data_IF_841051752019
#
_entry.id   IF_841051752019
#
_cell.length_a   1.000
_cell.length_b   1.000
_cell.length_c   1.000
_cell.angle_alpha   90.00
_cell.angle_beta   90.00
_cell.angle_gamma   90.00
#
_symmetry.space_group_name_H-M   'P 1'
#
loop_
_entity.id
_entity.type
_entity.pdbx_description
1 polymer ?
#
# COMPACT_ATOMS: atom_id res chain seq x y z
N UNK A 1 8.87 11.02 24.72
CA UNK A 1 7.88 9.84 25.18
C UNK A 1 7.57 9.16 24.11
N UNK A 2 8.00 7.75 24.04
CA UNK A 2 7.59 7.10 23.14
C UNK A 2 5.87 6.60 22.97
N UNK A 3 5.34 7.14 21.98
CA UNK A 3 4.19 6.52 21.30
C UNK A 3 3.66 5.35 21.06
N UNK A 4 2.16 4.86 21.19
CA UNK A 4 1.70 3.03 20.90
C UNK A 4 0.94 3.60 19.68
N UNK A 5 1.45 3.03 18.33
CA UNK A 5 0.47 2.83 17.38
C UNK A 5 -0.33 2.19 17.77
N UNK A 6 -1.82 1.85 18.15
CA UNK A 6 -2.92 1.06 18.14
C UNK A 6 -3.76 0.54 16.69
N UNK A 7 -4.33 -0.59 16.94
CA UNK A 7 -5.11 -0.96 15.80
C UNK A 7 -6.34 -0.16 15.50
N UNK A 8 -6.07 0.28 13.89
CA UNK A 8 -7.54 1.10 13.89
C UNK A 8 -8.80 0.69 14.17
N UNK A 9 -8.51 -0.63 13.90
CA UNK A 9 -10.05 -1.44 14.95
C UNK A 9 -10.36 -1.24 16.02
N UNK A 10 -9.26 -0.80 17.31
CA UNK A 10 -9.35 -0.48 18.31
C UNK A 10 -9.91 1.16 18.56
N UNK A 11 -9.00 1.42 17.93
CA UNK A 11 -9.61 3.72 17.32
C UNK A 11 -11.11 3.83 17.34
N UNK A 12 -11.16 2.66 16.25
CA UNK A 12 -13.15 2.72 15.61
C UNK A 12 -14.15 2.14 16.79
N UNK A 13 -13.46 1.33 17.64
CA UNK A 13 -14.75 0.81 18.75
C UNK A 13 -14.23 1.61 20.15
N UNK A 14 -13.46 2.49 20.44
CA UNK A 14 -13.13 3.35 21.36
C UNK A 14 -13.88 4.61 20.67
N UNK A 15 -14.30 4.76 19.27
CA UNK A 15 -14.81 5.84 19.04
C UNK A 15 -16.51 5.51 19.18
N UNK A 16 -16.58 4.29 18.94
CA UNK A 16 -18.44 3.74 18.56
C UNK A 16 -18.74 3.79 20.02
N UNK A 17 -17.99 3.52 20.91
CA UNK A 17 -18.43 2.82 22.39
C UNK A 17 -18.32 4.41 23.64
N UNK A 18 -17.57 5.93 22.84
CA UNK A 18 -18.00 6.74 23.30
C UNK A 18 -16.38 6.90 24.44
N UNK A 19 -15.38 5.73 24.40
CA UNK A 19 -14.65 5.49 25.48
C UNK A 19 -13.66 6.87 25.26
N UNK A 20 -12.81 6.45 23.93
CA UNK A 20 -12.01 8.03 23.67
C UNK A 20 -12.40 8.15 21.74
N UNK A 21 -13.42 9.18 21.70
CA UNK A 21 -13.65 9.46 20.32
C UNK A 21 -12.58 10.07 19.53
N UNK A 22 -11.64 10.83 20.70
CA UNK A 22 -10.80 12.23 20.31
C UNK A 22 -9.83 11.61 19.41
N UNK A 23 -9.37 10.13 19.86
CA UNK A 23 -8.28 10.02 19.34
C UNK A 23 -8.82 9.25 17.36
N UNK A 24 -10.09 8.78 17.24
CA UNK A 24 -10.13 9.26 15.57
C UNK A 24 -10.59 10.58 15.30
N UNK A 25 -11.31 11.20 15.93
CA UNK A 25 -11.34 12.94 15.31
C UNK A 25 -10.63 13.15 15.15
N UNK A 26 -9.10 13.24 15.68
CA UNK A 26 -8.09 13.87 15.81
C UNK A 26 -7.37 13.58 14.39
N UNK A 27 -7.48 12.38 14.17
CA UNK A 27 -6.60 11.92 12.71
C UNK A 27 -7.85 12.31 11.95
N UNK A 28 -8.77 12.26 11.53
CA UNK A 28 -9.85 12.88 10.70
C UNK A 28 -9.25 14.20 10.71
N UNK A 29 -9.24 14.75 11.86
CA UNK A 29 -8.86 16.53 11.52
C UNK A 29 -7.78 16.72 10.83
N UNK A 30 -6.64 15.87 11.38
CA UNK A 30 -5.04 15.72 10.78
C UNK A 30 -5.32 15.32 9.31
N UNK A 31 -5.75 14.35 8.88
CA UNK A 31 -6.00 13.98 7.48
C UNK A 31 -6.54 15.45 6.35
N UNK A 32 -7.64 16.07 6.75
CA UNK A 32 -8.37 16.87 6.49
C UNK A 32 -7.40 18.22 5.94
N UNK A 33 -6.34 18.58 6.91
CA UNK A 33 -5.85 19.35 6.74
C UNK A 33 -4.55 19.32 5.97
N UNK A 34 -4.01 18.15 5.65
CA UNK A 34 -2.96 18.25 4.81
C UNK A 34 -3.42 17.51 3.37
N UNK A 35 -4.83 17.03 3.35
CA UNK A 35 -5.17 17.20 2.09
C UNK A 35 -5.83 18.24 1.75
N UNK A 36 -5.99 19.56 2.45
CA UNK A 36 -6.21 20.86 2.34
C UNK A 36 -5.08 21.66 2.02
N UNK A 37 -3.78 20.76 2.25
CA UNK A 37 -2.54 22.21 2.03
C UNK A 37 -2.23 21.93 0.58
N UNK A 38 -1.96 23.15 0.07
CA UNK A 38 -1.60 23.17 -1.85
C UNK A 38 -0.49 22.17 -1.92
N UNK A 39 -0.40 21.46 -2.84
CA UNK A 39 0.06 20.03 -3.32
C UNK A 39 1.82 20.32 -3.75
N UNK A 40 2.24 21.51 -3.48
CA UNK A 40 3.68 22.24 -3.47
C UNK A 40 4.27 22.33 -1.81
N UNK A 41 3.19 21.96 -1.16
CA UNK A 41 3.87 22.14 0.60
C UNK A 41 4.34 20.78 0.57
N UNK A 42 5.37 20.24 1.06
CA UNK A 42 6.07 19.03 1.66
C UNK A 42 5.12 18.36 2.48
N UNK A 43 4.11 19.26 3.16
CA UNK A 43 3.61 18.73 4.33
C UNK A 43 2.04 18.39 3.66
N UNK A 44 1.89 17.91 2.47
CA UNK A 44 0.75 17.68 1.61
C UNK A 44 0.61 16.76 1.57
N UNK A 45 -1.02 16.03 1.61
CA UNK A 45 -0.79 14.56 1.24
C UNK A 45 -0.35 14.73 -0.51
N UNK A 46 -0.65 15.39 -0.92
CA UNK A 46 -0.10 15.41 -2.56
C UNK A 46 0.99 14.64 -3.10
N UNK A 47 2.05 15.55 -2.24
CA UNK A 47 3.24 15.67 -2.16
C UNK A 47 4.07 14.22 -1.79
N UNK A 48 3.71 13.92 -0.56
CA UNK A 48 3.91 12.91 0.25
C UNK A 48 3.74 11.81 -0.58
N UNK A 49 2.13 11.59 -0.82
CA UNK A 49 1.67 10.18 -1.78
C UNK A 49 2.60 10.78 -3.21
N UNK A 50 3.01 11.16 -3.75
CA UNK A 50 4.04 11.43 -4.50
C UNK A 50 5.29 11.10 -4.55
N UNK A 51 5.65 10.33 -3.31
CA UNK A 51 6.96 10.11 -3.37
C UNK A 51 7.25 8.69 -3.46
N UNK A 52 6.05 8.16 -3.66
CA UNK A 52 5.78 6.38 -3.98
C UNK A 52 6.08 5.85 -5.23
N UNK A 53 5.41 6.55 -6.07
CA UNK A 53 5.63 6.41 -7.49
C UNK A 53 5.19 7.36 -8.20
N UNK A 54 3.80 8.10 -9.10
CA UNK A 54 3.57 9.30 -9.65
C UNK A 54 3.78 10.25 -8.68
N UNK A 55 3.95 11.48 -9.46
CA UNK A 55 4.63 11.86 -10.54
C UNK A 55 6.34 11.59 -10.74
N UNK A 56 6.50 10.96 -11.56
CA UNK A 56 8.15 10.56 -11.78
C UNK A 56 8.67 11.62 -11.75
N UNK A 57 10.05 11.46 -11.03
CA UNK A 57 10.72 12.48 -10.87
C UNK A 57 11.88 12.38 -11.37
N UNK A 58 11.90 10.85 -12.04
CA UNK A 58 13.34 10.71 -13.36
C UNK A 58 12.88 9.38 -14.10
N UNK A 59 13.43 9.30 -15.77
CA UNK A 59 13.38 8.12 -16.46
C UNK A 59 15.07 7.98 -16.78
N UNK A 60 14.81 6.29 -17.34
CA UNK A 60 15.75 6.03 -17.75
C UNK A 60 15.07 5.20 -18.83
N UNK A 61 15.29 5.80 -20.18
CA UNK A 61 15.09 4.79 -21.47
C UNK A 61 15.70 3.50 -22.05
N UNK A 62 16.71 3.57 -21.76
CA UNK A 62 17.68 2.68 -21.68
C UNK A 62 17.54 1.60 -21.02
N UNK A 63 16.71 1.98 -19.61
CA UNK A 63 16.80 0.59 -18.55
C UNK A 63 14.89 0.41 -18.42
N UNK A 64 14.29 -0.94 -18.88
CA UNK A 64 13.63 -1.18 -19.11
C UNK A 64 12.75 -1.43 -17.74
N UNK A 65 13.55 -1.48 -16.58
CA UNK A 65 13.31 -2.05 -15.26
C UNK A 65 13.56 -0.60 -14.66
N UNK A 66 13.71 0.39 -14.86
CA UNK A 66 13.80 1.91 -14.18
C UNK A 66 12.20 2.14 -13.63
N UNK A 67 12.60 2.57 -12.19
CA UNK A 67 11.25 3.00 -11.33
C UNK A 67 11.53 4.09 -11.28
N UNK A 68 10.33 5.07 -11.77
CA UNK A 68 10.60 6.94 -11.89
C UNK A 68 10.25 7.29 -10.33
N UNK A 69 9.74 6.32 -9.10
CA UNK A 69 9.47 6.71 -8.14
C UNK A 69 10.67 6.57 -6.86
N UNK A 70 10.20 6.91 -5.95
CA UNK A 70 11.42 6.63 -4.80
C UNK A 70 10.85 5.31 -3.99
N UNK A 71 9.78 4.47 -4.31
CA UNK A 71 9.31 3.52 -3.26
C UNK A 71 10.50 2.47 -3.86
N UNK A 72 10.48 1.23 -2.75
CA UNK A 72 11.31 0.10 -3.19
C UNK A 72 10.69 -0.96 -2.59
N UNK A 73 10.71 -1.08 -3.96
CA UNK A 73 10.15 -3.16 -4.28
C UNK A 73 10.97 -3.92 -4.63
N UNK A 74 11.03 -5.44 -4.39
CA UNK A 74 11.60 -6.07 -4.84
C UNK A 74 12.99 -5.86 -4.25
N UNK A 75 13.42 -5.61 -3.38
CA UNK A 75 14.45 -5.15 -2.77
C UNK A 75 14.58 -4.93 -1.16
N UNK A 76 16.09 -5.61 -0.72
CA UNK A 76 15.79 -6.01 0.84
C UNK A 76 15.70 -3.76 1.39
N UNK A 77 15.58 -3.14 0.60
CA UNK A 77 14.97 -1.99 1.43
C UNK A 77 13.58 -1.80 1.61
N UNK A 78 13.02 -2.38 0.92
CA UNK A 78 11.42 -2.65 1.26
C UNK A 78 10.93 -2.37 2.42
N UNK A 79 11.14 -3.09 3.37
CA UNK A 79 10.55 -2.85 4.88
C UNK A 79 10.82 -1.76 5.90
N UNK A 80 12.16 -1.04 5.11
CA UNK A 80 12.88 0.03 5.51
C UNK A 80 12.42 1.16 4.99
N UNK A 81 12.21 1.40 3.79
CA UNK A 81 11.13 2.55 2.86
C UNK A 81 10.45 2.94 3.31
N UNK A 82 9.32 1.86 3.41
CA UNK A 82 8.00 2.06 3.91
C UNK A 82 8.21 2.95 5.29
N UNK A 83 8.77 1.88 6.15
CA UNK A 83 8.66 2.25 7.70
C UNK A 83 9.23 3.90 7.24
N UNK A 84 10.05 4.51 7.09
CA UNK A 84 10.38 5.58 7.17
C UNK A 84 9.00 6.97 6.42
N UNK A 85 8.55 6.18 5.10
CA UNK A 85 7.29 6.42 4.49
C UNK A 85 6.32 7.32 5.60
N UNK A 86 6.22 6.39 6.44
CA UNK A 86 5.49 6.42 6.93
C UNK A 86 5.45 7.26 8.53
N UNK A 87 7.08 7.18 8.63
CA UNK A 87 7.11 8.41 9.72
C UNK A 87 7.15 10.10 9.02
N UNK A 88 6.73 9.89 7.18
CA UNK A 88 7.04 11.31 7.36
C UNK A 88 5.61 11.74 7.15
N UNK A 89 4.49 10.98 6.81
CA UNK A 89 3.57 11.17 6.97
C UNK A 89 3.00 11.52 8.14
N UNK A 90 3.36 10.76 9.09
CA UNK A 90 2.86 10.84 10.77
C UNK A 90 3.50 11.83 10.85
N UNK A 91 4.62 12.37 10.71
CA UNK A 91 4.92 13.92 11.27
C UNK A 91 4.09 14.95 10.53
N UNK A 92 3.61 14.96 9.02
CA UNK A 92 2.88 15.86 8.54
C UNK A 92 1.64 15.98 9.46
N UNK A 93 1.12 14.81 9.57
CA UNK A 93 -0.44 14.85 10.19
C UNK A 93 -0.31 15.62 11.96
N UNK A 94 1.14 15.44 12.35
CA UNK A 94 1.45 16.12 13.99
C UNK A 94 1.82 17.74 13.52
N UNK A 95 2.41 18.12 12.63
CA UNK A 95 2.60 19.33 11.99
C UNK A 95 1.52 20.29 12.28
N UNK A 96 0.24 19.82 11.59
CA UNK A 96 -0.63 20.22 11.24
C UNK A 96 -1.57 20.53 12.19
N UNK A 97 -1.43 19.33 13.41
CA UNK A 97 -2.01 18.94 15.09
C UNK A 97 -1.13 19.22 16.31
N UNK A 98 -0.47 20.52 15.87
CA UNK A 98 0.65 20.62 17.03
C UNK A 98 -0.28 20.61 18.44
N UNK A 99 0.60 19.81 19.20
CA UNK A 99 0.10 19.91 20.60
C UNK A 99 -0.87 18.48 21.26
N UNK A 100 -1.45 18.25 19.72
CA UNK A 100 -2.11 16.43 20.10
C UNK A 100 -1.24 15.50 19.88
N UNK A 101 -1.14 14.50 20.80
CA UNK A 101 -0.42 13.25 20.83
C UNK A 101 -1.07 12.13 20.00
N UNK A 102 -0.39 12.60 18.60
CA UNK A 102 -0.86 11.74 17.41
C UNK A 102 0.14 10.61 16.88
N UNK A 103 -0.64 9.52 16.41
CA UNK A 103 0.11 8.74 15.85
C UNK A 103 -0.94 8.22 14.55
N UNK A 104 -0.46 7.49 13.43
CA UNK A 104 -1.02 6.70 12.51
C UNK A 104 -1.13 5.05 13.07
N UNK A 105 -2.66 5.00 13.49
CA UNK A 105 -3.23 3.69 13.50
C UNK A 105 -2.48 2.62 12.69
N UNK A 106 -2.68 1.24 12.55
CA UNK A 106 -2.35 0.34 11.70
C UNK A 106 -3.48 -0.44 11.71
N UNK A 107 -4.10 -0.33 10.04
CA UNK A 107 -5.26 -1.44 9.94
C UNK A 107 -4.78 -2.56 10.23
N UNK A 108 -5.48 -3.54 11.35
CA UNK A 108 -5.07 -4.96 12.11
C UNK A 108 -6.26 -5.90 10.60
N UNK A 109 -5.05 -5.95 9.18
CA UNK A 109 -5.87 -7.15 8.59
C UNK A 109 -6.18 -7.98 8.82
N UNK A 110 -5.52 -8.99 9.49
CA UNK A 110 -5.73 -10.28 9.83
C UNK A 110 -6.78 -10.64 11.29
N UNK A 111 -7.31 -9.21 11.71
CA UNK A 111 -7.99 -9.82 12.92
C UNK A 111 -9.04 -9.87 12.83
N UNK A 112 -9.72 -9.91 11.70
CA UNK A 112 -11.42 -10.59 11.02
C UNK A 112 -11.26 -12.06 10.43
N UNK A 113 -9.77 -12.60 10.72
CA UNK A 113 -9.65 -13.84 9.94
C UNK A 113 -10.24 -15.34 10.68
N UNK A 114 -11.05 -15.92 10.04
CA UNK A 114 -11.92 -16.99 10.81
C UNK A 114 -13.41 -16.25 11.49
N UNK A 115 -13.68 -14.73 11.55
CA UNK A 115 -14.63 -14.12 11.76
C UNK A 115 -15.80 -13.64 11.18
N UNK A 116 -16.93 -13.44 11.36
CA UNK A 116 -18.10 -12.86 10.15
C UNK A 116 -18.06 -11.70 10.14
N UNK A 117 -17.04 -10.85 11.02
CA UNK A 117 -16.55 -9.51 10.47
C UNK A 117 -15.96 -9.37 9.53
N UNK A 118 -16.14 -8.12 8.93
CA UNK A 118 -15.94 -7.01 8.08
C UNK A 118 -14.30 -6.69 8.02
N UNK A 119 -13.43 -7.38 7.39
CA UNK A 119 -12.18 -6.55 7.37
C UNK A 119 -11.47 -5.34 7.17
N UNK A 120 -12.21 -4.80 6.44
CA UNK A 120 -11.86 -3.48 6.35
C UNK A 120 -12.96 -2.41 7.56
N UNK A 121 -12.14 -1.52 8.57
CA UNK A 121 -12.92 -0.83 9.07
C UNK A 121 -13.88 0.25 8.43
N UNK A 122 -14.68 0.53 9.11
CA UNK A 122 -16.02 1.25 8.47
C UNK A 122 -15.09 2.37 8.33
N UNK A 123 -14.63 3.44 9.09
CA UNK A 123 -13.97 4.80 8.86
C UNK A 123 -13.51 4.59 7.49
N UNK A 124 -12.54 3.29 6.93
CA UNK A 124 -12.08 3.73 5.41
C UNK A 124 -13.23 3.35 4.22
N UNK A 125 -14.33 2.81 4.83
CA UNK A 125 -15.74 2.90 3.48
C UNK A 125 -16.18 3.60 3.46
N UNK A 126 -16.69 4.32 4.55
CA UNK A 126 -17.82 5.27 4.74
C UNK A 126 -17.47 6.23 4.01
N UNK A 127 -18.41 7.01 3.16
CA UNK A 127 -18.37 8.36 2.12
C UNK A 127 -18.08 9.39 2.88
N UNK A 128 -18.59 9.74 3.88
CA UNK A 128 -19.10 10.60 5.09
C UNK A 128 -18.79 10.37 6.08
N UNK A 129 -18.00 11.54 7.23
CA UNK A 129 -17.88 11.56 8.69
C UNK A 129 -18.32 13.03 9.07
N UNK A 130 -18.97 13.42 9.85
CA UNK A 130 -19.55 14.48 10.15
C UNK A 130 -18.67 15.21 11.72
N UNK A 131 -17.67 16.01 11.23
CA UNK A 131 -16.65 16.37 12.97
C UNK A 131 -16.33 17.99 11.90
N UNK A 132 -16.82 18.53 13.70
CA UNK A 132 -16.40 20.24 13.59
C UNK A 132 -17.37 21.11 11.77
N UNK A 133 -18.53 20.61 11.62
CA UNK A 133 -19.12 20.97 10.29
C UNK A 133 -19.11 20.87 8.94
N UNK A 134 -18.30 20.08 9.04
CA UNK A 134 -17.17 19.14 7.62
C UNK A 134 -17.65 18.30 7.50
N UNK A 135 -18.19 17.06 6.71
CA UNK A 135 -18.81 15.69 6.66
C UNK A 135 -17.73 15.02 5.71
N UNK A 136 -16.81 15.37 5.03
CA UNK A 136 -15.48 14.68 4.40
C UNK A 136 -15.25 13.83 4.90
N UNK A 137 -15.26 12.39 4.35
CA UNK A 137 -14.44 11.52 5.22
C UNK A 137 -12.68 11.43 4.41
N UNK A 138 -11.46 12.10 4.71
CA UNK A 138 -10.32 12.08 3.99
C UNK A 138 -10.05 10.70 4.53
N UNK A 139 -10.36 9.53 4.83
CA UNK A 139 -10.06 8.56 4.92
C UNK A 139 -10.82 7.43 3.71
N UNK A 140 -11.52 8.08 3.24
CA UNK A 140 -12.04 7.19 2.70
C UNK A 140 -12.05 7.18 0.77
N UNK A 141 -11.44 8.10 0.30
CA UNK A 141 -10.51 8.84 -1.18
C UNK A 141 -9.75 9.93 -0.64
N UNK A 142 -8.90 10.00 -1.91
CA UNK A 142 -8.45 11.71 -1.99
C UNK A 142 -8.93 12.22 -3.08
N UNK A 143 -8.94 13.47 -3.29
CA UNK A 143 -9.19 14.16 -4.64
C UNK A 143 -7.66 15.07 -4.90
N UNK A 144 -7.80 14.68 -6.50
CA UNK A 144 -5.97 15.53 -6.48
C UNK A 144 -6.29 16.77 -6.69
N UNK A 145 -5.44 17.41 -6.57
CA UNK A 145 -5.08 19.08 -6.79
C UNK A 145 -4.80 19.50 -7.57
N UNK A 146 -3.91 18.53 -8.52
CA UNK A 146 -3.21 18.39 -9.67
C UNK A 146 -2.49 17.19 -10.25
N UNK A 147 -2.97 17.44 -12.10
CA UNK A 147 -2.71 16.29 -12.66
C UNK A 147 -1.45 15.64 -12.34
N UNK A 148 -1.21 14.30 -12.18
CA UNK A 148 0.18 13.70 -12.44
C UNK A 148 -0.11 12.95 -13.58
N UNK A 149 1.02 12.83 -14.82
CA UNK A 149 1.11 12.27 -16.37
C UNK A 149 2.47 12.82 -16.23
N UNK A 150 3.22 11.54 -16.92
CA UNK A 150 4.79 11.92 -17.31
C UNK A 150 5.92 11.11 -17.99
N UNK A 151 5.08 10.36 -18.47
CA UNK A 151 5.05 9.26 -19.86
C UNK A 151 4.69 9.10 -20.94
N UNK A 152 5.13 9.08 -22.35
CA UNK A 152 4.95 9.14 -23.56
C UNK A 152 4.66 7.67 -24.17
N UNK A 153 4.97 6.67 -23.01
CA UNK A 153 4.73 4.86 -23.44
C UNK A 153 3.31 4.53 -22.48
N UNK A 154 3.03 2.96 -22.44
CA UNK A 154 1.98 2.49 -22.09
C UNK A 154 1.73 3.06 -20.17
N UNK A 155 2.42 3.72 -19.79
CA UNK A 155 2.93 4.45 -18.53
C UNK A 155 1.21 6.04 -18.95
N UNK A 156 1.00 6.19 -19.99
CA UNK A 156 0.15 7.18 -20.17
C UNK A 156 -1.41 6.72 -19.57
N UNK A 157 -1.05 5.61 -19.51
CA UNK A 157 -2.62 4.99 -18.69
C UNK A 157 -3.15 4.84 -17.42
N UNK A 158 -1.97 5.22 -16.63
CA UNK A 158 -1.82 5.88 -15.26
C UNK A 158 -1.80 7.28 -14.98
N UNK A 159 -1.35 7.91 -16.12
CA UNK A 159 -1.80 9.77 -15.98
C UNK A 159 -3.19 9.85 -15.07
N UNK A 160 -3.40 10.69 -14.58
CA UNK A 160 -5.01 11.15 -13.61
C UNK A 160 -4.94 12.69 -14.06
N UNK A 161 -5.69 12.93 -14.27
CA UNK A 161 -6.14 14.57 -13.96
C UNK A 161 -6.30 14.99 -12.67
N UNK A 162 -6.17 16.38 -12.74
CA UNK A 162 -6.64 17.25 -11.77
C UNK A 162 -8.49 16.82 -11.11
N UNK A 163 -8.43 16.62 -10.35
CA UNK A 163 -9.76 16.26 -9.44
C UNK A 163 -10.22 15.23 -9.85
N UNK A 164 -9.59 14.12 -10.20
CA UNK A 164 -9.74 12.73 -10.19
C UNK A 164 -9.50 12.33 -8.66
N UNK A 165 -10.55 11.48 -8.76
CA UNK A 165 -10.72 10.74 -6.98
C UNK A 165 -10.50 9.42 -6.92
N UNK A 166 -9.49 9.29 -6.27
CA UNK A 166 -9.02 7.46 -5.85
C UNK A 166 -10.37 6.63 -5.78
N UNK A 167 -9.68 5.58 -6.16
CA UNK A 167 -10.96 4.59 -5.64
C UNK A 167 -10.70 3.11 -5.50
N UNK A 168 -11.28 2.22 -4.69
CA UNK A 168 -10.69 1.13 -4.67
C UNK A 168 -11.91 0.12 -5.80
N UNK A 169 -11.66 -1.16 -5.15
CA UNK A 169 -12.62 -2.17 -5.68
C UNK A 169 -14.29 -2.55 -5.39
N UNK A 170 -14.74 -2.39 -5.96
CA UNK A 170 -14.86 -2.69 -7.28
C UNK A 170 -14.83 -1.98 -8.71
N UNK A 171 -14.04 -0.45 -8.27
CA UNK A 171 -14.48 0.53 -9.20
C UNK A 171 -12.88 0.01 -9.84
N UNK A 172 -13.40 1.14 -11.40
CA UNK A 172 -12.25 1.68 -11.87
C UNK A 172 -11.44 3.02 -12.07
N UNK A 173 -10.16 3.61 -11.50
CA UNK A 173 -9.47 4.42 -11.73
C UNK A 173 -8.66 4.61 -13.18
N UNK A 174 -8.89 3.61 -13.76
CA UNK A 174 -7.73 4.00 -14.84
C UNK A 174 -8.68 4.91 -16.06
N UNK A 175 -7.99 6.21 -16.25
CA UNK A 175 -8.21 7.51 -16.79
C UNK A 175 -7.33 8.71 -17.39
N UNK A 176 -5.89 7.72 -17.68
CA UNK A 176 -5.19 8.09 -19.08
C UNK A 176 -5.19 8.09 -20.01
N UNK A 177 -5.93 7.07 -20.81
CA UNK A 177 -6.38 7.64 -22.03
C UNK A 177 -7.75 7.45 -22.24
N UNK A 178 -8.43 8.28 -23.23
CA UNK A 178 -9.71 7.99 -24.15
C UNK A 178 -10.38 6.61 -23.91
N UNK A 179 -9.39 5.34 -24.32
CA UNK A 179 -10.28 4.23 -24.53
C UNK A 179 -10.40 3.99 -22.85
N UNK A 180 -9.75 4.05 -22.11
CA UNK A 180 -9.55 3.89 -20.22
C UNK A 180 -10.86 4.33 -20.04
N UNK A 181 -11.19 6.12 -20.07
CA UNK A 181 -11.98 6.66 -19.74
C UNK A 181 -13.73 6.10 -20.18
N UNK A 182 -13.60 5.85 -21.40
CA UNK A 182 -14.86 5.42 -21.78
C UNK A 182 -15.19 3.39 -21.21
N UNK A 183 -13.82 3.08 -21.05
CA UNK A 183 -14.15 1.80 -20.40
C UNK A 183 -14.47 1.90 -18.95
N UNK A 184 -13.56 3.00 -18.00
CA UNK A 184 -14.00 3.30 -16.86
C UNK A 184 -15.48 3.73 -16.12
N UNK A 185 -15.82 5.06 -17.44
CA UNK A 185 -17.40 4.64 -17.16
C UNK A 185 -18.28 4.18 -17.09
N UNK A 186 -17.90 2.96 -18.05
CA UNK A 186 -18.89 2.09 -18.67
C UNK A 186 -19.12 1.19 -17.02
N UNK A 187 -17.75 1.01 -16.67
CA UNK A 187 -17.59 -0.35 -15.53
C UNK A 187 -18.69 0.38 -13.83
N UNK A 188 -17.65 1.45 -13.66
CA UNK A 188 -18.60 2.35 -12.90
C UNK A 188 -20.00 2.55 -13.08
N UNK A 189 -20.46 2.82 -14.03
CA UNK A 189 -21.70 2.57 -14.24
C UNK A 189 -22.72 1.79 -13.07
N UNK A 190 -22.06 0.28 -12.99
CA UNK A 190 -22.70 -0.63 -12.41
C UNK A 190 -22.29 -0.59 -11.05
N UNK A 191 -21.54 0.45 -10.37
CA UNK A 191 -20.85 0.63 -8.86
C UNK A 191 -21.15 1.72 -8.68
N UNK A 192 -22.21 2.18 -8.51
CA UNK A 192 -22.09 3.92 -8.04
C UNK A 192 -22.78 4.14 -6.17
N UNK A 193 -23.27 2.86 -6.34
CA UNK A 193 -23.74 3.17 -4.73
C UNK A 193 -22.52 2.55 -3.57
N UNK A 194 -22.63 3.55 -2.75
CA UNK A 194 -20.86 3.56 -2.02
C UNK A 194 -21.10 2.25 -1.10
N UNK A 195 -22.57 1.93 -0.27
CA UNK A 195 -22.45 0.97 0.62
C UNK A 195 -22.16 -0.61 0.02
N UNK A 196 -22.80 -0.62 -1.48
CA UNK A 196 -23.13 -1.90 -2.70
C UNK A 196 -21.34 -2.18 -2.31
N UNK A 197 -20.96 -0.75 -2.70
CA UNK A 197 -18.99 -0.98 -3.24
C UNK A 197 -18.50 -1.31 -2.20
N UNK A 198 -18.49 -0.70 -0.68
CA UNK A 198 -18.08 -1.01 0.94
C UNK A 198 -18.15 -2.94 0.72
N UNK A 199 -19.40 -3.55 0.60
CA UNK A 199 -19.68 -4.92 1.13
C UNK A 199 -19.14 -5.71 -0.37
N UNK A 200 -18.88 -5.44 -1.87
CA UNK A 200 -17.96 -5.84 -2.10
C UNK A 200 -16.50 -5.58 -2.04
N UNK A 201 -16.01 -4.72 -1.51
CA UNK A 201 -14.32 -4.76 -1.32
C UNK A 201 -14.85 -5.79 0.01
N UNK A 202 -15.13 -5.50 1.14
CA UNK A 202 -14.63 -6.33 2.33
C UNK A 202 -15.28 -7.63 1.89
N UNK A 203 -16.14 -8.37 0.64
CA UNK A 203 -16.46 -9.38 0.64
C UNK A 203 -14.99 -9.80 0.11
N UNK A 204 -14.45 -9.63 -0.91
CA UNK A 204 -13.13 -9.42 -1.74
C UNK A 204 -11.92 -9.30 -0.97
N UNK A 205 -11.60 -8.41 -0.05
CA UNK A 205 -10.47 -8.58 0.76
C UNK A 205 -10.72 -9.94 2.06
N UNK A 206 -12.07 -9.88 2.43
CA UNK A 206 -12.26 -11.33 3.20
C UNK A 206 -11.55 -12.59 2.31
N UNK A 207 -11.97 -12.81 1.47
CA UNK A 207 -11.74 -14.04 0.55
C UNK A 207 -10.11 -14.30 0.35
N UNK A 208 -9.22 -12.88 -0.05
CA UNK A 208 -8.14 -13.22 -0.26
C UNK A 208 -7.44 -13.47 1.22
N UNK A 209 -7.83 -12.88 2.28
CA UNK A 209 -7.47 -12.96 3.47
C UNK A 209 -7.86 -14.77 4.23
N UNK A 210 -8.82 -15.12 3.67
CA UNK A 210 -9.10 -16.69 3.69
C UNK A 210 -8.48 -17.63 2.75
N UNK A 211 -8.07 -17.22 1.48
CA UNK A 211 -7.26 -17.89 0.28
C UNK A 211 -8.23 -18.35 -0.30
N UNK A 212 -9.86 -18.21 -0.69
CA UNK A 212 -10.98 -18.78 -0.98
C UNK A 212 -10.94 -17.58 -2.42
N UNK A 213 -10.38 -16.97 -2.69
CA UNK A 213 -10.22 -15.74 -4.20
C UNK A 213 -10.28 -17.24 -4.64
N UNK A 214 -10.75 -16.91 -6.17
CA UNK A 214 -11.21 -17.55 -7.15
C UNK A 214 -10.35 -16.78 -8.38
N UNK A 215 -9.39 -16.75 -8.93
CA UNK A 215 -8.48 -16.54 -10.10
C UNK A 215 -9.56 -17.10 -11.34
N UNK A 216 -10.01 -16.42 -12.17
CA UNK A 216 -10.94 -16.86 -13.66
C UNK A 216 -9.69 -16.34 -14.23
N UNK A 217 -9.06 -17.19 -15.23
CA UNK A 217 -7.79 -16.74 -16.50
C UNK A 217 -8.86 -16.21 -17.50
N UNK A 218 -7.67 -15.78 -18.04
CA UNK A 218 -8.13 -15.28 -19.63
C UNK A 218 -8.71 -16.61 -20.18
N UNK A 219 -9.43 -16.62 -21.68
CA UNK A 219 -10.33 -17.72 -21.75
C UNK A 219 -9.28 -18.35 -22.18
N UNK A 220 -9.49 -20.06 -21.77
CA UNK A 220 -9.37 -21.13 -22.33
C UNK A 220 -8.12 -21.60 -21.30
N UNK A 221 -7.83 -21.39 -19.96
CA UNK A 221 -7.09 -22.44 -19.24
C UNK A 221 -7.70 -22.76 -18.02
N UNK A 222 -7.33 -23.65 -16.78
CA UNK A 222 -7.54 -24.14 -16.03
C UNK A 222 -7.25 -23.32 -14.46
N UNK A 223 -8.24 -22.84 -14.00
CA UNK A 223 -8.53 -22.17 -12.76
C UNK A 223 -7.19 -22.63 -12.23
N UNK A 224 -6.01 -21.51 -11.87
CA UNK A 224 -4.86 -21.47 -10.87
C UNK A 224 -5.44 -21.04 -9.65
N UNK A 225 -5.97 -21.68 -8.63
CA UNK A 225 -6.34 -20.91 -7.63
C UNK A 225 -5.06 -19.94 -7.23
N UNK A 226 -5.11 -18.84 -6.58
CA UNK A 226 -3.73 -18.24 -5.13
C UNK A 226 -4.38 -19.16 -4.46
N UNK A 227 -3.71 -20.35 -3.80
CA UNK A 227 -4.24 -21.16 -2.75
C UNK A 227 -3.79 -20.72 -1.35
N UNK A 228 -3.21 -19.90 -1.51
CA UNK A 228 -2.62 -19.22 -0.02
C UNK A 228 -3.29 -18.22 0.23
N UNK A 229 -3.86 -18.45 1.47
CA UNK A 229 -4.61 -17.15 1.85
C UNK A 229 -3.19 -16.08 2.48
N UNK A 230 -3.42 -14.69 2.28
CA UNK A 230 -3.09 -13.82 2.97
C UNK A 230 -2.30 -13.96 4.26
N UNK A 231 -3.13 -13.92 5.39
CA UNK A 231 -3.28 -14.85 6.88
C UNK A 231 -1.90 -15.56 6.90
N UNK A 232 -1.95 -16.67 6.24
CA UNK A 232 -0.84 -17.71 5.85
C UNK A 232 0.75 -17.31 5.39
N UNK A 233 0.52 -15.96 4.45
CA UNK A 233 1.62 -15.65 3.91
C UNK A 233 2.42 -14.75 5.25
N UNK A 234 1.74 -14.03 5.51
CA UNK A 234 2.36 -13.26 6.48
C UNK A 234 2.75 -13.73 7.84
N UNK A 235 1.96 -14.93 8.43
CA UNK A 235 2.27 -16.20 9.48
C UNK A 235 3.54 -17.12 9.06
N UNK A 236 3.52 -17.49 7.60
CA UNK A 236 5.33 -18.35 7.09
C UNK A 236 6.05 -16.80 7.19
N UNK A 237 6.07 -15.91 6.91
CA UNK A 237 6.93 -14.56 6.46
C UNK A 237 8.00 -14.65 7.81
N UNK A 238 6.98 -14.54 8.91
CA UNK A 238 7.76 -14.64 10.34
C UNK A 238 8.60 -15.41 10.73
N UNK A 239 8.89 -16.64 9.93
CA UNK A 239 9.46 -17.63 10.25
C UNK A 239 10.49 -17.40 9.42
N UNK A 240 10.87 -16.72 8.49
CA UNK A 240 11.77 -16.00 7.35
C UNK A 240 13.37 -16.42 8.22
N UNK A 241 14.39 -16.99 8.04
CA UNK A 241 15.64 -17.42 8.60
C UNK A 241 16.22 -16.38 9.14
N UNK A 242 16.24 -15.21 7.51
CA UNK A 242 17.17 -14.05 7.95
C UNK A 242 15.98 -13.16 7.27
N UNK A 243 16.53 -11.63 7.65
CA UNK A 243 16.19 -10.63 6.89
C UNK A 243 16.11 -10.34 5.68
N UNK A 244 17.27 -10.74 5.15
CA UNK A 244 17.21 -10.69 2.84
C UNK A 244 15.93 -11.52 2.48
N UNK A 245 15.62 -12.27 3.07
CA UNK A 245 14.71 -13.09 2.70
C UNK A 245 12.92 -12.94 3.20
N UNK A 246 13.54 -12.87 4.61
CA UNK A 246 12.24 -11.95 5.10
C UNK A 246 11.52 -10.88 4.30
N UNK A 247 12.24 -9.85 3.84
CA UNK A 247 12.02 -8.31 3.01
C UNK A 247 11.60 -8.30 2.19
N UNK A 248 11.90 -9.16 1.12
CA UNK A 248 11.41 -8.99 -0.45
C UNK A 248 11.22 -10.33 -1.52
N UNK A 249 10.21 -10.20 -1.90
CA UNK A 249 10.16 -11.28 -3.07
C UNK A 249 10.96 -11.67 -3.99
N UNK A 250 12.32 -11.16 -3.89
CA UNK A 250 13.07 -11.48 -5.14
C UNK A 250 14.11 -12.25 -4.24
N UNK A 251 14.68 -11.87 -3.09
CA UNK A 251 15.55 -12.45 -2.21
C UNK A 251 14.64 -13.88 -1.80
N UNK A 252 13.71 -14.40 -1.59
CA UNK A 252 12.60 -15.28 -1.02
C UNK A 252 12.59 -16.14 -2.03
N UNK A 253 12.68 -15.79 -3.33
CA UNK A 253 12.49 -16.54 -4.32
C UNK A 253 13.52 -17.14 -5.05
N UNK A 254 15.00 -16.40 -5.04
CA UNK A 254 16.52 -17.10 -4.95
C UNK A 254 16.29 -18.21 -4.10
N UNK A 255 15.76 -17.82 -2.26
CA UNK A 255 15.99 -18.73 -1.20
C UNK A 255 15.33 -20.37 -1.70
N UNK A 256 14.03 -20.20 -2.22
CA UNK A 256 13.49 -21.01 -2.48
C UNK A 256 13.92 -21.94 -3.73
N UNK A 257 14.55 -21.26 -4.69
CA UNK A 257 15.78 -22.07 -5.80
C UNK A 257 16.20 -22.76 -5.16
N UNK A 258 17.22 -22.20 -4.54
CA UNK A 258 18.60 -22.89 -3.77
C UNK A 258 18.23 -24.15 -2.60
N UNK A 259 16.82 -24.15 -1.78
CA UNK A 259 16.59 -24.85 -1.38
C UNK A 259 15.84 -26.20 -2.18
N UNK A 260 16.38 -26.12 -3.16
CA UNK A 260 15.51 -27.17 -4.58
C UNK A 260 13.71 -27.02 -4.11
N UNK A 261 13.22 -25.55 -3.69
CA UNK A 261 11.65 -26.14 -3.50
C UNK A 261 10.99 -26.03 -2.27
N UNK A 262 12.33 -26.23 -1.34
CA UNK A 262 11.60 -27.47 0.35
C UNK A 262 11.77 -26.17 0.83
N UNK A 263 12.34 -24.66 0.75
CA UNK A 263 12.53 -23.23 1.77
C UNK A 263 11.08 -22.39 2.01
N UNK A 264 11.52 -21.97 2.97
CA UNK A 264 10.41 -20.97 3.29
C UNK A 264 10.59 -20.19 1.80
N UNK A 265 8.43 -19.90 1.91
CA UNK A 265 8.23 -19.49 0.48
C UNK A 265 7.27 -18.39 0.50
N UNK A 266 7.42 -17.31 1.46
CA UNK A 266 6.74 -16.33 1.61
C UNK A 266 7.40 -14.98 2.33
N UNK A 267 7.65 -13.90 1.57
CA UNK A 267 8.17 -12.42 2.11
C UNK A 267 7.20 -12.02 2.98
N UNK A 268 7.96 -10.89 3.48
CA UNK A 268 6.53 -9.76 3.72
C UNK A 268 5.58 -9.62 3.24
N UNK A 269 6.43 -9.19 1.66
CA UNK A 269 5.94 -8.28 0.58
C UNK A 269 5.27 -9.02 -0.32
N UNK A 270 5.13 -10.25 -0.12
CA UNK A 270 4.05 -11.35 -0.42
C UNK A 270 2.65 -11.02 -0.17
N UNK A 271 2.75 -10.95 1.57
CA UNK A 271 1.31 -10.77 1.85
C UNK A 271 0.92 -9.16 1.54
N UNK A 272 2.16 -8.17 1.52
CA UNK A 272 1.76 -6.94 1.45
C UNK A 272 0.83 -6.65 0.06
N UNK A 273 1.57 -7.58 -1.35
CA UNK A 273 1.40 -7.45 -2.69
C UNK A 273 -0.08 -7.50 -2.70
N UNK A 274 -0.64 -8.70 -1.88
CA UNK A 274 -2.18 -9.38 -2.25
C UNK A 274 -2.98 -8.54 -1.71
N UNK A 275 -2.81 -7.90 -0.59
CA UNK A 275 -3.50 -6.83 -0.27
C UNK A 275 -3.77 -5.34 -0.98
N UNK A 276 -2.65 -5.04 -1.36
CA UNK A 276 -2.76 -4.00 -2.64
C UNK A 276 -3.23 -4.46 -3.78
N UNK A 277 -3.57 -6.10 -4.00
CA UNK A 277 -4.62 -6.53 -5.11
C UNK A 277 -5.72 -6.48 -4.36
N UNK A 278 -6.07 -7.11 -3.51
CA UNK A 278 -7.34 -7.33 -3.35
C UNK A 278 -8.07 -5.63 -2.91
N UNK A 279 -7.21 -4.75 -2.35
CA UNK A 279 -8.21 -3.54 -2.35
C UNK A 279 -8.21 -2.82 -3.93
N UNK A 280 -7.24 -2.99 -4.44
CA UNK A 280 -7.13 -2.43 -5.95
C UNK A 280 -8.10 -2.93 -7.02
N UNK A 281 -8.30 -4.32 -6.89
CA UNK A 281 -9.20 -5.28 -7.59
C UNK A 281 -8.07 -5.26 -9.37
N UNK A 282 -6.97 -5.30 -8.93
CA UNK A 282 -6.50 -5.41 -10.32
C UNK A 282 -6.33 -6.46 -11.16
N UNK A 283 -6.97 -6.55 -12.19
CA UNK A 283 -6.85 -7.46 -13.19
C UNK A 283 -5.33 -7.28 -14.63
N UNK A 284 -4.35 -8.06 -15.01
CA UNK A 284 -3.42 -7.84 -15.77
C UNK A 284 -3.52 -9.03 -16.76
N UNK A 285 -4.30 -9.12 -18.14
CA UNK A 285 -4.41 -9.88 -18.88
C UNK A 285 -2.74 -10.32 -19.37
N UNK A 286 -3.35 -11.94 -18.85
CA UNK A 286 -1.93 -12.79 -18.98
C UNK A 286 -1.15 -12.94 -17.89
N UNK A 287 -1.12 -12.05 -16.71
CA UNK A 287 -0.59 -12.07 -15.29
C UNK A 287 -1.90 -12.80 -14.45
N UNK A 288 -1.66 -13.93 -13.91
CA UNK A 288 -2.65 -14.84 -12.75
C UNK A 288 -2.86 -13.97 -11.78
N UNK A 289 -3.69 -12.59 -12.19
CA UNK A 289 -3.95 -11.63 -11.11
C UNK A 289 -5.79 -11.89 -10.23
N UNK A 290 -6.11 -12.19 -9.24
CA UNK A 290 -7.35 -12.33 -8.54
C UNK A 290 -8.17 -11.37 -8.93
N UNK A 291 -9.15 -11.67 -9.72
CA UNK A 291 -10.26 -10.53 -10.07
C UNK A 291 -11.54 -11.30 -10.19
N UNK A 292 -12.48 -10.72 -9.21
CA UNK A 292 -14.08 -11.71 -8.97
C UNK A 292 -14.52 -10.62 -10.05
N UNK A 293 -14.46 -9.34 -10.36
CA UNK A 293 -15.04 -8.13 -11.35
C UNK A 293 -14.01 -7.71 -11.78
N UNK A 294 -13.77 -8.04 -13.01
CA UNK A 294 -13.40 -7.99 -14.50
C UNK A 294 -13.41 -6.30 -14.70
N UNK A 295 -12.30 -5.56 -14.85
CA UNK A 295 -12.42 -4.42 -15.28
C UNK A 295 -11.97 -3.78 -13.43
N UNK A 296 -12.28 -3.68 -12.47
CA UNK A 296 -11.96 -3.15 -11.26
C UNK A 296 -10.48 -2.90 -11.49
N UNK A 297 -10.05 -1.62 -11.45
CA UNK A 297 -8.89 -0.79 -11.41
C UNK A 297 -8.80 0.03 -10.86
N UNK A 298 -8.51 0.45 -9.70
CA UNK A 298 -9.02 1.06 -8.25
C UNK A 298 -6.92 1.38 -8.09
N UNK A 299 -6.76 2.20 -7.40
CA UNK A 299 -5.44 3.21 -7.26
C UNK A 299 -4.63 2.16 -6.63
N UNK A 300 -5.20 1.73 -5.55
CA UNK A 300 -4.16 0.85 -4.45
C UNK A 300 -3.82 -0.70 -5.47
N UNK A 301 -3.98 -1.26 -6.82
CA UNK A 301 -3.29 -1.93 -7.32
C UNK A 301 -2.28 -2.03 -8.25
N UNK A 302 -1.98 -0.99 -8.02
CA UNK A 302 -0.95 -0.34 -8.66
C UNK A 302 0.25 0.49 -8.06
N UNK A 303 1.03 0.29 -8.84
CA UNK A 303 2.30 1.04 -7.59
C UNK A 303 2.66 2.59 -7.97
N UNK A 304 2.12 3.02 -9.36
CA UNK A 304 1.91 4.38 -9.90
C UNK A 304 1.21 5.27 -9.05
N UNK A 305 0.14 5.18 -8.66
CA UNK A 305 -0.41 5.55 -7.83
C UNK A 305 -1.59 5.48 -6.83
N UNK A 306 -1.10 3.80 -6.59
CA UNK A 306 -1.38 3.32 -4.77
C UNK A 306 -1.23 4.34 -3.81
N UNK A 307 -0.17 5.25 -3.68
CA UNK A 307 0.27 6.29 -2.55
C UNK A 307 -0.68 7.43 -2.41
N UNK A 308 -1.28 7.39 -3.21
CA UNK A 308 -2.79 8.72 -3.19
C UNK A 308 -3.88 8.24 -2.28
N UNK A 309 -3.97 6.91 -2.62
CA UNK A 309 -5.30 6.40 -1.76
C UNK A 309 -5.08 6.54 0.05
N UNK A 310 -5.65 7.08 0.77
CA UNK A 310 -5.84 7.15 2.41
C UNK A 310 -5.31 5.85 3.15
N UNK A 311 -5.92 4.69 2.67
CA UNK A 311 -6.05 3.20 3.08
C UNK A 311 -4.56 2.56 2.73
N UNK A 312 -3.79 3.10 1.80
CA UNK A 312 -2.25 2.94 1.83
C UNK A 312 -1.31 2.54 3.23
N UNK A 313 -1.58 4.28 4.04
CA UNK A 313 -0.62 3.93 5.13
C UNK A 313 -1.17 3.23 6.42
N UNK A 314 -2.51 2.68 6.31
CA UNK A 314 -3.30 1.94 7.52
C UNK A 314 -2.56 1.14 6.78
N UNK A 315 -2.39 0.16 5.58
CA UNK A 315 -2.04 -0.82 5.66
C UNK A 315 -0.59 -1.21 5.38
N UNK A 316 0.61 0.28 5.09
CA UNK A 316 2.24 -0.21 5.28
C UNK A 316 2.32 -0.17 7.10
N UNK A 317 0.75 0.68 7.78
CA UNK A 317 1.52 0.27 9.51
C UNK A 317 1.06 -0.78 9.38
N UNK A 318 0.41 -1.91 9.46
CA UNK A 318 0.15 -3.16 9.33
C UNK A 318 1.79 -3.81 9.00
N UNK A 319 2.01 -3.64 7.98
CA UNK A 319 3.22 -4.35 7.16
C UNK A 319 4.33 -3.81 8.08
N UNK A 320 4.66 -2.65 8.37
CA UNK A 320 5.55 -2.17 9.86
C UNK A 320 5.03 -2.56 11.17
N UNK A 321 4.45 -2.94 11.40
CA UNK A 321 4.10 -3.88 12.45
C UNK A 321 4.23 -5.40 12.34
N UNK A 322 4.17 -6.02 11.29
CA UNK A 322 4.47 -7.18 11.14
C UNK A 322 6.06 -7.19 11.08
N UNK A 323 6.94 -6.23 10.37
CA UNK A 323 7.88 -5.77 9.99
C UNK A 323 8.66 -5.83 11.74
N UNK A 324 8.30 -4.90 12.67
CA UNK A 324 8.06 -5.06 14.06
C UNK A 324 8.44 -6.28 14.73
N UNK A 325 7.26 -7.32 14.27
CA UNK A 325 6.51 -8.51 15.20
C UNK A 325 8.12 -9.40 14.72
N UNK A 326 8.61 -9.30 13.36
CA UNK A 326 9.55 -10.54 12.75
C UNK A 326 10.78 -10.18 14.16
N UNK A 327 10.91 -8.92 13.79
CA UNK A 327 12.31 -8.05 14.77
C UNK A 327 12.48 -8.67 15.80
N UNK A 328 11.49 -8.48 16.63
CA UNK A 328 11.48 -9.23 17.94
C UNK A 328 11.39 -10.42 18.12
N UNK A 329 10.90 -11.43 17.05
CA UNK A 329 10.89 -12.78 17.32
C UNK A 329 12.20 -12.93 17.09
N UNK A 330 13.14 -12.71 16.12
CA UNK A 330 14.54 -12.91 15.57
C UNK A 330 15.62 -11.58 16.24
N UNK A 331 15.09 -11.40 17.96
CA UNK A 331 16.13 -10.63 18.53
C UNK A 331 17.08 -9.54 17.53
N UNK A 332 16.33 -9.21 16.70
CA UNK A 332 16.61 -7.99 15.60
C UNK A 332 16.27 -6.44 16.09
N UNK A 333 15.97 -6.32 17.22
CA UNK A 333 15.49 -5.11 17.84
C UNK A 333 16.61 -3.74 17.85
N UNK A 334 17.60 -4.29 18.37
CA UNK A 334 18.57 -3.26 18.15
C UNK A 334 19.10 -2.74 17.06
N UNK A 335 19.80 -1.73 17.35
CA UNK A 335 20.46 -0.74 16.27
C UNK A 335 21.53 -1.32 15.43
N UNK A 336 21.14 -1.73 14.01
CA UNK A 336 22.43 -2.60 13.16
C UNK A 336 22.55 -3.93 14.05
N UNK A 337 21.54 -4.56 13.89
CA UNK A 337 21.11 -6.02 14.46
C UNK A 337 20.58 -6.85 13.28
N UNK A 338 20.20 -5.91 12.52
CA UNK A 338 19.33 -6.42 11.17
C UNK A 338 20.65 -6.99 9.93
N UNK A 339 20.96 -7.90 9.34
CA UNK A 339 22.27 -8.19 8.53
C UNK A 339 21.72 -8.71 7.16
N UNK A 340 21.95 -8.21 6.18
CA UNK A 340 21.87 -8.57 4.56
C UNK A 340 22.51 -9.20 4.39
N UNK A 341 22.35 -10.29 3.79
CA UNK A 341 23.07 -10.82 2.92
C UNK A 341 23.62 -10.26 1.46
N UNK A 342 24.79 -9.47 0.78
CA UNK A 342 24.53 -9.39 -0.48
C UNK A 342 24.44 -10.12 -1.86
N UNK A 343 24.76 -11.09 -1.43
CA UNK A 343 24.42 -12.36 -2.78
C UNK A 343 23.40 -12.95 -3.31
N UNK A 344 22.28 -12.01 -2.44
CA UNK A 344 20.76 -12.42 -2.90
C UNK A 344 20.11 -11.25 -3.84
N UNK A 345 19.61 -11.77 -4.97
CA UNK A 345 18.89 -10.50 -5.75
C UNK A 345 18.20 -9.77 -5.53
N UNK A 346 17.14 -9.42 -4.83
CA UNK A 346 17.01 -8.10 -3.68
C UNK A 346 17.96 -7.30 -3.06
N UNK A 347 19.30 -7.82 -3.00
CA UNK A 347 20.73 -6.81 -2.82
C UNK A 347 20.75 -6.10 -4.27
N UNK A 348 20.38 -5.83 -5.21
CA UNK A 348 20.73 -5.28 -6.34
C UNK A 348 19.75 -4.16 -6.90
N UNK A 349 20.05 -2.75 -6.72
CA UNK A 349 18.90 -1.71 -7.72
C UNK A 349 18.71 -2.52 -8.72
N UNK A 350 17.47 -2.08 -9.58
CA UNK A 350 16.94 -1.90 -10.91
C UNK A 350 17.45 -0.83 -11.11
N UNK A 351 17.20 0.13 -10.32
CA UNK A 351 17.61 1.48 -10.87
C UNK A 351 16.31 2.44 -10.53
N UNK A 352 16.68 3.74 -9.67
CA UNK A 352 15.37 4.29 -8.94
C UNK A 352 16.37 5.49 -8.64
N UNK A 353 15.24 6.84 -8.91
CA UNK A 353 15.74 8.15 -8.12
C UNK A 353 16.63 8.23 -7.22
N UNK A 354 18.00 8.63 -7.43
CA UNK A 354 18.97 8.61 -6.33
C UNK A 354 19.99 7.16 -5.79
N UNK A 355 19.35 6.25 -6.91
CA UNK A 355 19.80 5.00 -6.61
C UNK A 355 20.12 4.34 -8.18
N UNK A 356 21.23 4.06 -8.88
CA UNK A 356 21.96 3.69 -9.92
C UNK A 356 21.47 2.20 -9.94
N UNK A 357 21.07 1.30 -11.28
CA UNK A 357 20.90 0.13 -11.42
C UNK A 357 22.14 -0.18 -11.53
N UNK A 358 22.31 -1.96 -10.73
CA UNK A 358 23.78 -2.64 -10.25
C UNK A 358 24.13 -2.08 -9.03
N UNK A 359 23.39 -0.98 -8.55
CA UNK A 359 23.77 -0.76 -7.01
C UNK A 359 23.28 -1.30 -5.85
N UNK A 360 24.61 -2.14 -5.01
CA UNK A 360 24.43 -2.79 -4.06
C UNK A 360 23.74 -2.17 -2.90
N UNK A 361 22.22 -2.49 -2.28
CA UNK A 361 21.80 -1.73 -1.29
C UNK A 361 22.15 -2.29 0.07
N UNK A 362 22.40 -1.24 0.96
CA UNK A 362 23.29 -1.93 2.30
C UNK A 362 21.86 -1.15 2.85
N UNK A 363 22.92 -1.20 4.72
CA UNK A 363 21.85 -0.61 6.15
C UNK A 363 21.76 0.69 5.91
N UNK A 364 22.49 1.59 5.41
CA UNK A 364 22.83 3.13 5.27
C UNK A 364 22.18 3.90 3.98
N UNK A 365 21.27 2.75 3.34
CA UNK A 365 20.89 3.66 1.75
C UNK A 365 19.18 4.30 2.46
N UNK A 366 18.68 3.36 3.64
CA UNK A 366 16.98 3.47 3.44
C UNK A 366 17.21 5.73 3.38
N UNK A 367 17.95 6.46 4.51
CA UNK A 367 18.27 7.25 4.65
C UNK A 367 18.17 7.92 3.10
N UNK A 368 18.86 7.65 2.17
CA UNK A 368 19.47 8.35 1.01
C UNK A 368 18.07 9.07 0.11
N UNK A 369 17.09 7.56 0.26
CA UNK A 369 15.50 7.95 -0.90
C UNK A 369 15.33 8.72 -0.01
N UNK A 370 15.45 8.80 1.15
CA UNK A 370 14.20 10.04 2.14
C UNK A 370 15.25 11.37 2.27
N UNK A 371 16.20 11.43 2.04
CA UNK A 371 17.55 12.61 2.40
C UNK A 371 17.38 13.34 0.96
N UNK A 372 17.09 12.97 0.19
CA UNK A 372 17.38 13.35 -1.19
C UNK A 372 15.96 13.53 -1.69
N UNK A 373 14.57 12.85 -1.16
CA UNK A 373 13.26 13.69 -1.18
C UNK A 373 13.48 15.22 -0.59
N UNK A 374 14.42 15.47 -0.10
CA UNK A 374 14.34 17.31 0.75
C UNK A 374 12.97 17.22 1.65
N UNK A 375 12.95 16.41 2.93
CA UNK A 375 11.85 16.77 3.56
C UNK A 375 11.89 18.33 4.08
#
# INVERSE_FOLDING_TARGET
MVRTRLSLQEVVNKYDTGEDPTILENLIRAFRKIQALPSSKPDSFFTIAGYHGEPFVSQDPDNPDWWGGYCQHETVLFPMWHRAYLLRIEEALRNVMAGVDLFLPYWDECLAVGSDDNPVPWILTAPTFDLDGDTSNPLHSYTLQASIANSPTEQARYAKHEGYVTVRYPRSGLVGTPGDIEKTAIHNAAFEDPDTNAAYLNANVKAWLDGTVQILPDKDTPNVPDTYSVDARYKISLDAPNYTVFSNKASMAQWVKEQSGSGHGYALEDGHNAIHLAVGGFYEKNKYNADPIRGANGDMGDNETAGFDPIFYFHHAFVDYVFWTWQKKHDATAKGSIAIDPTYDGTTSQGNPGVSQGHQTRHEQPAYAIQEAQW
#
